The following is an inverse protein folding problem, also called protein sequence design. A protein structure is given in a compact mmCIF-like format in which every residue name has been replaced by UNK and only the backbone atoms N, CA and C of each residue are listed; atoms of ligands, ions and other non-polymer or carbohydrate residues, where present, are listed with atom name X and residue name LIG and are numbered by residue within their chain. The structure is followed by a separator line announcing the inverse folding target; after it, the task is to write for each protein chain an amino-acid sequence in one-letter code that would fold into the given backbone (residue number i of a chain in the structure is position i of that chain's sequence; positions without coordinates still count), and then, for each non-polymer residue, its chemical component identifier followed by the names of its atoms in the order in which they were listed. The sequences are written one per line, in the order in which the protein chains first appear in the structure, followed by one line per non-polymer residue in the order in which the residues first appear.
data_IF_328957666494
#
_entry.id   IF_328957666494
#
_cell.length_a   1.000
_cell.length_b   1.000
_cell.length_c   1.000
_cell.angle_alpha   90.00
_cell.angle_beta   90.00
_cell.angle_gamma   90.00
#
_symmetry.space_group_name_H-M   'P 1'
#
loop_
_entity.id
_entity.type
_entity.pdbx_description
1 polymer ?
#
# COMPACT_ATOMS: atom_id res chain seq x y z
N UNK A 1 6.19 -47.97 -26.96
CA UNK A 1 6.38 -47.57 -25.77
C UNK A 1 6.64 -45.73 -26.92
N UNK A 2 5.77 -45.01 -25.75
CA UNK A 2 5.08 -43.70 -25.68
C UNK A 2 5.53 -42.79 -24.74
N UNK A 3 6.38 -42.05 -24.72
CA UNK A 3 6.70 -41.46 -23.46
C UNK A 3 6.10 -40.15 -23.16
N UNK A 4 5.14 -40.27 -22.40
CA UNK A 4 4.44 -38.27 -22.41
C UNK A 4 5.65 -37.57 -21.61
N UNK A 5 5.64 -36.28 -22.49
CA UNK A 5 6.30 -35.26 -22.57
C UNK A 5 5.90 -34.37 -21.11
N UNK A 6 6.58 -34.39 -19.49
CA UNK A 6 6.04 -33.87 -18.55
C UNK A 6 5.60 -31.96 -18.99
N UNK A 7 4.35 -31.58 -19.92
CA UNK A 7 3.83 -30.23 -19.31
C UNK A 7 4.20 -30.03 -18.28
N UNK A 8 5.23 -29.14 -18.16
CA UNK A 8 5.88 -28.00 -16.97
C UNK A 8 4.24 -26.92 -16.75
N UNK A 9 3.52 -27.48 -16.05
CA UNK A 9 2.76 -26.75 -15.27
C UNK A 9 3.38 -25.42 -14.85
N UNK A 10 3.28 -24.41 -15.49
CA UNK A 10 3.59 -23.14 -14.86
C UNK A 10 3.39 -22.43 -13.20
N UNK A 11 3.98 -22.68 -12.66
CA UNK A 11 3.21 -22.34 -10.76
C UNK A 11 3.38 -21.07 -11.28
N UNK A 12 2.60 -20.37 -11.65
CA UNK A 12 2.07 -19.01 -10.81
C UNK A 12 2.54 -19.20 -9.33
N UNK A 13 3.71 -18.70 -9.31
CA UNK A 13 3.55 -18.14 -7.23
C UNK A 13 2.95 -17.21 -7.37
N UNK A 14 1.37 -17.88 -6.65
CA UNK A 14 0.37 -16.95 -6.32
C UNK A 14 0.92 -15.94 -5.24
N UNK A 15 0.93 -14.87 -5.62
CA UNK A 15 1.37 -14.10 -4.50
C UNK A 15 0.37 -13.61 -3.17
N UNK A 16 0.28 -14.46 -1.64
CA UNK A 16 -0.22 -14.31 -0.83
C UNK A 16 -0.94 -12.82 -0.50
N UNK A 17 -2.05 -12.81 -0.65
CA UNK A 17 -3.56 -12.00 -0.27
C UNK A 17 -2.98 -10.63 0.73
N UNK A 18 -2.04 -11.43 1.79
CA UNK A 18 -1.83 -10.58 2.91
C UNK A 18 -0.44 -10.12 2.62
N UNK A 19 0.45 -10.33 1.03
CA UNK A 19 1.54 -9.69 1.18
C UNK A 19 1.50 -8.26 0.13
N UNK A 20 0.13 -8.78 -0.61
CA UNK A 20 -0.43 -7.44 -1.20
C UNK A 20 -1.06 -6.36 -0.74
N UNK A 21 -1.91 -7.07 0.66
CA UNK A 21 -2.51 -5.97 2.13
C UNK A 21 -1.26 -4.85 2.66
N UNK A 22 -0.04 -5.92 3.18
CA UNK A 22 0.83 -5.64 3.92
C UNK A 22 1.69 -3.95 2.99
N UNK A 23 1.77 -4.42 1.50
CA UNK A 23 2.60 -3.31 0.35
C UNK A 23 1.65 -2.36 0.72
N UNK A 24 -0.01 -2.54 0.15
CA UNK A 24 -0.77 -1.38 -0.28
C UNK A 24 -0.82 -0.41 1.39
N UNK A 25 -0.93 -1.31 2.57
CA UNK A 25 -0.94 -0.47 3.70
C UNK A 25 0.86 0.75 4.43
N UNK A 26 1.59 -0.18 3.81
CA UNK A 26 2.69 0.68 3.73
C UNK A 26 3.24 1.78 3.16
N UNK A 27 2.38 1.78 1.72
CA UNK A 27 1.72 2.87 0.89
C UNK A 27 0.72 3.63 1.05
N UNK A 28 -0.45 3.43 1.80
CA UNK A 28 -1.09 4.34 2.72
C UNK A 28 -0.23 4.95 3.65
N UNK A 29 0.38 4.87 4.68
CA UNK A 29 1.20 5.14 5.44
C UNK A 29 2.40 6.23 5.27
N UNK A 30 2.64 6.06 3.79
CA UNK A 30 4.04 6.87 3.40
C UNK A 30 3.14 8.32 2.78
N UNK A 31 1.54 7.63 1.93
CA UNK A 31 1.05 8.98 1.54
C UNK A 31 0.48 9.60 2.42
N UNK A 32 0.08 9.56 4.02
CA UNK A 32 -0.67 9.95 4.86
C UNK A 32 0.21 10.74 5.66
N UNK A 33 1.89 10.60 5.59
CA UNK A 33 2.48 11.24 6.06
C UNK A 33 3.31 12.18 4.83
N UNK A 34 3.39 12.15 3.51
CA UNK A 34 3.15 13.13 2.39
C UNK A 34 2.14 14.66 2.65
N UNK A 35 1.27 13.85 2.81
CA UNK A 35 -0.15 14.82 2.65
C UNK A 35 -0.18 15.66 3.93
N UNK A 36 0.55 15.14 5.22
CA UNK A 36 0.62 16.12 6.97
C UNK A 36 0.93 18.04 6.60
N UNK A 37 1.67 18.30 5.76
CA UNK A 37 2.33 19.28 5.29
C UNK A 37 0.63 20.17 4.62
N UNK A 38 0.54 19.43 3.73
CA UNK A 38 -1.01 20.12 3.17
C UNK A 38 -1.87 20.31 3.77
N UNK A 39 -2.56 18.83 4.75
CA UNK A 39 -3.41 19.58 5.81
C UNK A 39 -2.91 20.68 7.14
N UNK A 40 -1.33 21.19 7.17
CA UNK A 40 -1.20 21.93 8.23
C UNK A 40 -1.15 23.12 7.63
N UNK A 41 -1.13 23.00 6.25
CA UNK A 41 -0.95 24.25 5.44
C UNK A 41 -2.51 24.83 5.23
N UNK A 42 -3.83 23.99 5.25
CA UNK A 42 -5.12 24.41 5.12
C UNK A 42 -5.57 24.85 6.65
N UNK A 43 -4.64 25.03 7.90
CA UNK A 43 -5.00 25.14 9.10
C UNK A 43 -4.46 26.47 8.77
N UNK A 44 -4.14 27.08 8.42
CA UNK A 44 -3.48 28.28 8.64
C UNK A 44 -4.65 29.48 8.09
N UNK A 45 -5.15 28.99 6.88
CA UNK A 45 -6.40 29.71 6.36
C UNK A 45 -7.30 29.96 7.14
N UNK A 46 -7.21 31.21 8.09
CA UNK A 46 -8.34 32.05 8.94
C UNK A 46 -9.31 31.94 8.14
N UNK A 47 -9.91 31.32 7.67
CA UNK A 47 -11.35 31.53 7.24
C UNK A 47 -12.43 31.26 8.04
N UNK A 48 -13.39 32.31 8.19
CA UNK A 48 -14.31 32.07 9.24
C UNK A 48 -15.55 31.01 8.92
N UNK A 49 -15.32 30.18 7.92
CA UNK A 49 -16.15 29.05 7.64
C UNK A 49 -15.63 28.16 7.84
N UNK A 50 -14.37 27.92 8.40
CA UNK A 50 -13.85 26.64 8.60
C UNK A 50 -14.41 25.62 10.29
N UNK A 51 -14.83 24.89 10.11
CA UNK A 51 -15.94 24.33 10.82
C UNK A 51 -15.17 23.99 12.59
N UNK A 52 -14.21 25.07 13.06
CA UNK A 52 -14.27 24.95 14.44
C UNK A 52 -12.75 23.67 15.04
N UNK A 53 -12.88 23.23 16.23
CA UNK A 53 -12.20 22.34 16.93
C UNK A 53 -13.00 21.32 16.70
N UNK A 54 -14.52 21.34 16.52
CA UNK A 54 -14.88 20.09 16.49
C UNK A 54 -14.37 19.19 14.56
N UNK A 55 -14.25 19.96 13.98
CA UNK A 55 -14.05 19.18 12.62
C UNK A 55 -12.26 19.08 12.26
N UNK A 56 -11.48 19.77 13.57
CA UNK A 56 -10.43 19.26 14.11
C UNK A 56 -9.78 18.14 14.12
N UNK A 57 -10.72 17.31 15.66
CA UNK A 57 -10.54 16.10 16.17
C UNK A 57 -10.88 14.95 15.29
N UNK A 58 -11.61 15.14 13.85
CA UNK A 58 -12.21 13.78 13.32
C UNK A 58 -11.27 14.30 11.87
N UNK A 59 -10.58 14.96 11.21
CA UNK A 59 -9.94 15.08 10.38
C UNK A 59 -8.62 14.42 10.65
N UNK A 60 -7.83 14.06 11.35
CA UNK A 60 -7.03 13.23 11.30
C UNK A 60 -7.27 11.58 10.54
N UNK A 61 -8.72 11.24 11.03
CA UNK A 61 -9.64 9.56 10.28
C UNK A 61 -9.82 10.00 8.86
N UNK A 62 -10.51 11.35 8.77
CA UNK A 62 -10.64 11.38 6.79
C UNK A 62 -9.55 11.48 6.64
N UNK A 63 -8.30 12.14 7.05
CA UNK A 63 -6.73 11.75 6.16
C UNK A 63 -6.41 10.67 5.89
N UNK A 64 -6.67 9.55 6.80
CA UNK A 64 -6.17 8.54 6.87
C UNK A 64 -7.53 7.39 5.85
N UNK A 65 -8.53 7.67 6.17
CA UNK A 65 -9.79 7.18 5.19
C UNK A 65 -9.34 7.58 3.61
N UNK A 66 -8.88 8.72 2.97
CA UNK A 66 -8.99 8.93 1.72
C UNK A 66 -7.31 8.59 1.51
N UNK A 67 -6.44 8.50 2.13
CA UNK A 67 -4.92 7.86 1.92
C UNK A 67 -5.24 6.83 1.71
N UNK A 68 -5.81 5.51 2.44
CA UNK A 68 -6.38 4.31 2.64
C UNK A 68 -7.02 3.91 1.43
N UNK A 69 -7.79 4.58 0.81
CA UNK A 69 -8.56 4.35 -0.48
C UNK A 69 -8.01 5.00 -1.62
N UNK A 70 -7.17 5.77 -1.84
CA UNK A 70 -6.08 5.97 -2.83
C UNK A 70 -5.40 4.56 -3.07
N UNK A 71 -4.88 4.30 -1.76
CA UNK A 71 -3.98 3.17 -2.16
C UNK A 71 -4.51 1.78 -2.53
N UNK A 72 -6.08 1.90 -2.19
CA UNK A 72 -6.84 0.29 -2.40
C UNK A 72 -6.75 0.83 -3.80
N UNK A 73 -7.53 1.79 -4.34
CA UNK A 73 -7.95 2.06 -6.00
C UNK A 73 -7.08 2.14 -6.89
N UNK A 74 -5.50 1.84 -6.49
CA UNK A 74 -4.76 2.08 -7.32
C UNK A 74 -4.11 3.29 -8.09
N UNK A 75 -4.64 4.59 -7.39
CA UNK A 75 -4.58 5.76 -7.54
C UNK A 75 -3.81 6.28 -6.93
N UNK A 76 -3.01 5.33 -6.11
CA UNK A 76 -1.66 5.97 -5.49
C UNK A 76 -0.34 6.51 -6.30
N UNK A 77 1.03 6.22 -5.76
CA UNK A 77 2.16 6.91 -5.78
C UNK A 77 2.80 5.28 -6.79
N UNK A 78 2.26 3.80 -6.35
CA UNK A 78 3.07 2.76 -7.41
C UNK A 78 3.64 2.60 -6.11
N UNK A 79 3.68 2.79 -4.85
CA UNK A 79 4.28 2.62 -4.01
C UNK A 79 4.65 0.74 -3.62
N UNK A 80 3.18 0.61 -3.39
CA UNK A 80 3.01 -1.11 -3.15
C UNK A 80 3.90 -1.81 -3.98
N UNK A 81 3.46 -1.47 -5.65
CA UNK A 81 3.75 -2.87 -6.09
C UNK A 81 5.57 -3.23 -6.45
N UNK A 82 6.34 -1.98 -5.87
CA UNK A 82 7.80 -1.74 -5.72
C UNK A 82 7.61 -2.82 -4.29
N UNK A 83 7.22 -2.58 -3.43
CA UNK A 83 7.07 -3.29 -2.04
C UNK A 83 6.34 -5.01 -2.33
N UNK A 84 5.62 -4.56 -2.99
CA UNK A 84 5.57 -6.26 -3.17
C UNK A 84 6.31 -7.13 -3.93
N UNK A 85 6.90 -6.38 -5.09
CA UNK A 85 8.15 -6.71 -6.11
C UNK A 85 9.39 -7.30 -5.27
N UNK A 86 9.65 -6.45 -3.94
CA UNK A 86 10.71 -6.58 -3.21
C UNK A 86 10.47 -7.69 -2.03
N UNK A 87 9.35 -7.61 -1.28
CA UNK A 87 8.91 -8.83 -0.55
C UNK A 87 8.87 -9.99 -1.20
N UNK A 88 8.61 -10.36 -2.29
CA UNK A 88 8.53 -11.73 -3.17
C UNK A 88 10.22 -12.04 -3.07
N UNK A 89 11.08 -11.65 -3.75
CA UNK A 89 12.27 -11.24 -4.06
C UNK A 89 12.52 -11.83 -2.98
N UNK A 90 12.93 -11.11 -2.04
CA UNK A 90 13.04 -11.49 -0.25
C UNK A 90 12.97 -12.93 0.03
N UNK A 91 11.46 -13.47 -0.16
CA UNK A 91 11.48 -15.05 0.06
C UNK A 91 11.72 -15.81 -0.53
N UNK A 92 12.27 -15.15 -2.34
CA UNK A 92 12.33 -16.47 -2.89
C UNK A 92 14.09 -16.70 -2.60
N UNK A 93 14.87 -15.61 -2.19
CA UNK A 93 16.09 -15.59 -1.58
C UNK A 93 16.35 -16.81 -0.14
N UNK A 94 15.19 -16.16 0.62
CA UNK A 94 15.21 -16.73 2.44
C UNK A 94 14.57 -18.53 1.90
N UNK A 95 14.07 -19.03 0.78
CA UNK A 95 13.57 -20.20 0.41
C UNK A 95 15.20 -21.17 0.00
N UNK A 96 15.88 -20.09 -1.05
CA UNK A 96 17.17 -20.90 -1.37
C UNK A 96 18.07 -21.18 -0.39
N UNK A 97 17.99 -20.79 0.75
CA UNK A 97 19.13 -21.15 2.52
C UNK A 97 18.66 -21.86 3.21
N UNK A 98 17.57 -22.44 2.45
CA UNK A 98 17.38 -24.43 3.55
C UNK A 98 17.90 -25.44 2.67
N UNK A 99 18.72 -26.06 3.19
CA UNK A 99 19.10 -27.86 3.01
C UNK A 99 18.02 -28.61 3.56
#
# INVERSE_FOLDING_TARGET
MIIPLPTAGATTTQVPPRMRQAAQAFEAQVLAQMLQPAFAAAHNDKSPFGGGSAEAQWRPMLVEAFATSAARGGRGIGLSDMVLAHMIRTQAQSQENHP
#
